data_IF_464307756369
#
_entry.id   IF_464307756369
#
_cell.length_a   1.000
_cell.length_b   1.000
_cell.length_c   1.000
_cell.angle_alpha   90.00
_cell.angle_beta   90.00
_cell.angle_gamma   90.00
#
_symmetry.space_group_name_H-M   'P 1'
#
loop_
_entity.id
_entity.type
_entity.pdbx_description
1 polymer ?
#
# COMPACT_ATOMS: atom_id res chain seq x y z
N UNK A 1 44.41 -56.09 -42.33
CA UNK A 1 44.30 -54.63 -41.34
C UNK A 1 43.55 -53.56 -41.42
N UNK A 2 42.27 -53.71 -40.33
CA UNK A 2 41.25 -52.25 -40.39
C UNK A 2 41.40 -51.86 -39.21
N UNK A 3 41.66 -50.35 -39.32
CA UNK A 3 41.33 -50.11 -37.99
C UNK A 3 40.47 -50.05 -37.00
N UNK A 4 40.33 -50.14 -35.94
CA UNK A 4 38.97 -50.06 -35.09
C UNK A 4 38.86 -48.33 -34.70
N UNK A 5 38.06 -47.63 -34.96
CA UNK A 5 37.35 -46.74 -34.58
C UNK A 5 36.25 -46.89 -32.84
N UNK A 6 37.62 -46.30 -32.32
CA UNK A 6 36.79 -46.11 -30.52
C UNK A 6 35.71 -44.87 -30.84
N UNK A 7 34.13 -44.76 -30.87
CA UNK A 7 33.45 -44.18 -30.58
C UNK A 7 33.03 -43.85 -29.22
N UNK A 8 34.25 -42.45 -29.00
CA UNK A 8 33.63 -41.65 -27.58
C UNK A 8 32.49 -41.13 -27.44
N UNK A 9 31.50 -42.02 -26.74
CA UNK A 9 30.42 -41.50 -26.23
C UNK A 9 30.61 -40.34 -24.51
N UNK A 10 30.31 -38.83 -25.36
CA UNK A 10 30.35 -37.68 -24.06
C UNK A 10 29.29 -38.16 -23.43
N UNK A 11 28.94 -38.18 -21.84
CA UNK A 11 27.63 -37.54 -21.41
C UNK A 11 27.29 -36.58 -21.62
N UNK A 12 26.36 -36.23 -21.84
CA UNK A 12 25.61 -34.89 -21.81
C UNK A 12 24.98 -34.67 -20.34
N UNK A 13 25.79 -33.69 -19.76
CA UNK A 13 25.10 -33.38 -18.15
C UNK A 13 24.22 -32.51 -18.35
N UNK A 14 22.89 -32.90 -18.31
CA UNK A 14 21.53 -31.84 -17.82
C UNK A 14 21.92 -31.36 -16.95
N UNK A 15 22.28 -29.84 -16.98
CA UNK A 15 21.94 -29.08 -15.29
C UNK A 15 20.51 -28.64 -15.41
N UNK A 16 19.84 -28.70 -15.16
CA UNK A 16 18.80 -28.57 -14.57
C UNK A 16 18.84 -27.31 -13.50
N UNK A 17 18.82 -26.22 -14.22
CA UNK A 17 18.66 -25.13 -13.59
C UNK A 17 17.37 -24.63 -12.78
N UNK A 18 17.82 -25.26 -11.17
CA UNK A 18 16.60 -24.86 -10.25
C UNK A 18 16.53 -23.03 -10.47
N UNK A 19 15.48 -22.42 -11.31
CA UNK A 19 14.84 -21.24 -10.89
C UNK A 19 14.56 -21.33 -9.43
N UNK A 20 15.64 -20.27 -8.85
CA UNK A 20 15.29 -19.60 -7.58
C UNK A 20 14.29 -18.66 -7.89
N UNK A 21 13.11 -19.27 -7.28
CA UNK A 21 12.16 -18.24 -7.39
C UNK A 21 12.29 -16.98 -6.29
N UNK A 22 12.78 -16.12 -6.60
CA UNK A 22 12.93 -14.90 -5.47
C UNK A 22 11.59 -14.58 -4.99
N UNK A 23 11.62 -14.61 -3.75
CA UNK A 23 10.40 -14.35 -2.93
C UNK A 23 9.75 -13.18 -3.88
N UNK A 24 8.75 -13.17 -4.49
CA UNK A 24 8.35 -11.80 -4.83
C UNK A 24 7.65 -11.30 -3.58
N UNK A 25 8.21 -9.44 -3.40
CA UNK A 25 8.68 -8.70 -2.91
C UNK A 25 6.94 -8.14 -2.86
N UNK A 26 6.15 -8.13 -1.61
CA UNK A 26 5.12 -7.72 -1.08
C UNK A 26 5.07 -6.46 -1.46
N UNK A 27 4.31 -5.90 -2.16
CA UNK A 27 4.29 -4.35 -2.48
C UNK A 27 2.75 -4.27 -1.72
N UNK A 28 2.70 -3.16 -1.47
CA UNK A 28 1.32 -2.26 -0.41
C UNK A 28 -0.20 -3.04 -1.63
N UNK A 29 -0.96 -2.34 -1.40
CA UNK A 29 -2.13 -2.15 -2.47
C UNK A 29 -1.47 -2.04 -4.18
N UNK A 30 -1.96 -2.99 -5.06
CA UNK A 30 -1.35 -2.90 -5.85
C UNK A 30 -1.26 -1.69 -6.39
N UNK A 31 -0.13 -0.89 -7.76
CA UNK A 31 -0.61 0.31 -7.91
C UNK A 31 -1.62 0.56 -8.69
N UNK A 32 -2.75 -0.07 -9.00
CA UNK A 32 -4.16 0.11 -8.85
C UNK A 32 -4.75 0.29 -8.06
N UNK A 33 -4.53 -0.11 -6.89
CA UNK A 33 -5.48 0.09 -5.34
C UNK A 33 -4.86 1.54 -5.05
N UNK A 34 -3.60 2.01 -5.10
CA UNK A 34 -3.00 3.03 -4.65
C UNK A 34 -3.60 4.09 -6.07
N UNK A 35 -4.29 4.14 -7.21
CA UNK A 35 -4.22 4.89 -7.64
C UNK A 35 -5.84 5.10 -7.70
N UNK A 36 -6.59 4.24 -7.01
CA UNK A 36 -8.41 4.39 -6.62
C UNK A 36 -8.34 5.26 -6.02
N UNK A 37 -7.30 4.96 -4.64
CA UNK A 37 -7.26 5.63 -3.43
C UNK A 37 -7.02 7.23 -3.78
N UNK A 38 -5.95 7.70 -4.69
CA UNK A 38 -5.32 9.10 -4.97
C UNK A 38 -6.47 9.58 -6.02
N UNK A 39 -7.34 8.92 -6.65
CA UNK A 39 -8.36 9.51 -8.07
C UNK A 39 -9.76 9.54 -6.65
N UNK A 40 -10.48 9.04 -5.43
CA UNK A 40 -10.86 9.36 -4.57
C UNK A 40 -10.62 10.65 -3.80
N UNK A 41 -9.35 10.61 -3.45
CA UNK A 41 -8.99 11.87 -2.76
C UNK A 41 -8.51 13.00 -3.82
N UNK A 42 -8.39 12.90 -5.03
CA UNK A 42 -8.43 14.56 -6.19
C UNK A 42 -9.75 14.71 -5.92
N UNK A 43 -11.52 13.69 -5.94
CA UNK A 43 -11.82 14.21 -5.87
C UNK A 43 -12.71 15.07 -4.74
N UNK A 44 -12.07 14.45 -3.48
CA UNK A 44 -12.26 16.06 -2.49
C UNK A 44 -11.75 16.87 -2.00
N UNK A 45 -10.68 17.16 -2.82
CA UNK A 45 -9.72 18.46 -3.07
C UNK A 45 -10.29 19.74 -2.91
N UNK A 46 -10.00 20.59 -1.79
CA UNK A 46 -10.89 21.98 -1.97
C UNK A 46 -9.74 22.95 -3.11
N UNK A 47 -10.52 23.60 -4.10
CA UNK A 47 -9.55 24.68 -4.84
C UNK A 47 -7.84 25.12 -4.63
N UNK A 48 -7.66 25.75 -3.62
CA UNK A 48 -6.35 25.82 -2.36
C UNK A 48 -5.53 24.30 -2.23
N UNK A 49 -5.75 23.10 -2.18
CA UNK A 49 -5.67 22.53 -2.09
C UNK A 49 -4.98 21.47 -3.14
N UNK A 50 -5.72 21.96 -4.69
CA UNK A 50 -5.54 21.16 -5.61
C UNK A 50 -4.81 22.29 -6.27
N UNK A 51 -4.81 23.89 -6.28
CA UNK A 51 -3.72 24.48 -6.69
C UNK A 51 -2.62 24.11 -6.37
N UNK A 52 -2.31 24.31 -5.36
CA UNK A 52 -0.91 23.73 -4.31
C UNK A 52 -0.41 22.00 -4.79
N UNK A 53 -1.52 20.99 -4.92
CA UNK A 53 -0.87 20.00 -5.69
C UNK A 53 -0.44 19.80 -6.55
N UNK A 54 -1.03 20.79 -7.77
CA UNK A 54 -1.10 21.19 -9.24
C UNK A 54 0.51 21.49 -9.44
N UNK A 55 0.89 22.43 -8.47
CA UNK A 55 2.08 23.58 -8.13
C UNK A 55 3.28 22.22 -7.92
N UNK A 56 2.87 21.40 -7.45
CA UNK A 56 3.86 20.28 -6.39
C UNK A 56 4.23 19.83 -7.88
N UNK A 57 3.37 18.91 -8.40
CA UNK A 57 3.60 17.76 -9.53
C UNK A 57 3.58 18.31 -10.51
N UNK A 58 3.85 19.81 -11.00
CA UNK A 58 4.37 20.59 -12.32
C UNK A 58 4.92 19.75 -12.92
N UNK A 59 6.26 19.22 -12.69
CA UNK A 59 7.21 18.45 -13.74
C UNK A 59 7.38 16.95 -13.62
N UNK A 60 6.14 17.03 -12.96
CA UNK A 60 6.22 14.54 -13.03
C UNK A 60 5.66 14.45 -14.30
N UNK A 61 5.99 13.25 -15.15
CA UNK A 61 5.54 12.75 -16.09
C UNK A 61 3.87 12.45 -16.20
N UNK A 62 3.26 12.35 -15.06
CA UNK A 62 2.11 12.17 -14.76
C UNK A 62 1.72 12.95 -13.63
N UNK A 63 1.07 14.60 -13.97
CA UNK A 63 1.25 15.52 -12.56
C UNK A 63 -0.14 15.34 -11.69
N UNK A 64 -0.86 14.24 -11.88
CA UNK A 64 -1.86 13.76 -10.83
C UNK A 64 -1.85 12.87 -9.58
N UNK A 65 -2.47 13.07 -8.70
CA UNK A 65 -2.05 12.03 -7.25
C UNK A 65 -1.94 10.77 -7.65
N UNK A 66 -2.74 10.71 -8.82
CA UNK A 66 -2.54 8.89 -9.41
C UNK A 66 -2.00 8.83 -10.41
N UNK A 67 -1.16 9.54 -10.62
CA UNK A 67 0.05 9.23 -11.49
C UNK A 67 1.47 9.14 -10.20
N UNK A 68 1.39 9.71 -9.33
CA UNK A 68 2.45 9.59 -8.85
C UNK A 68 2.00 8.75 -7.00
N UNK A 69 1.01 8.09 -7.20
CA UNK A 69 0.41 6.95 -6.13
C UNK A 69 1.32 5.79 -6.28
N UNK A 70 1.88 5.31 -7.08
CA UNK A 70 2.67 3.91 -6.80
C UNK A 70 4.25 4.30 -6.34
N UNK A 71 5.10 5.33 -6.70
CA UNK A 71 6.32 5.92 -6.77
C UNK A 71 7.23 5.47 -5.95
N UNK A 72 6.51 5.21 -4.37
CA UNK A 72 7.40 4.79 -3.37
C UNK A 72 7.84 3.50 -3.40
N UNK A 73 6.74 2.93 -4.12
CA UNK A 73 7.16 1.44 -4.47
C UNK A 73 8.01 1.25 -5.36
N UNK A 74 8.02 2.41 -6.03
CA UNK A 74 9.01 2.36 -7.53
C UNK A 74 10.22 2.53 -7.35
N UNK A 75 10.53 3.02 -6.01
CA UNK A 75 12.04 3.34 -5.46
C UNK A 75 13.20 2.52 -5.25
N UNK A 76 12.55 1.04 -4.96
CA UNK A 76 12.62 -0.33 -5.09
C UNK A 76 13.87 -0.53 -6.13
N UNK A 77 13.56 -0.29 -7.53
CA UNK A 77 13.67 -0.42 -8.75
C UNK A 77 14.94 0.89 -9.22
N UNK A 78 13.99 1.76 -9.29
CA UNK A 78 14.57 3.23 -9.48
C UNK A 78 15.58 4.10 -8.87
N UNK A 79 15.35 4.35 -7.41
CA UNK A 79 16.45 4.14 -6.20
C UNK A 79 16.84 3.49 -5.32
N UNK A 80 17.49 2.22 -5.70
CA UNK A 80 17.25 1.38 -4.53
C UNK A 80 18.07 1.53 -3.32
N UNK A 81 18.98 2.63 -2.92
CA UNK A 81 19.13 3.03 -1.71
C UNK A 81 18.15 3.56 -1.16
N UNK A 82 17.79 4.68 -1.40
CA UNK A 82 16.55 5.46 -1.25
C UNK A 82 15.35 3.95 -0.69
N UNK A 83 15.25 3.41 -1.80
CA UNK A 83 14.01 2.24 -1.58
C UNK A 83 14.53 1.29 0.01
N UNK A 84 15.85 0.72 0.39
CA UNK A 84 15.97 0.22 0.83
C UNK A 84 15.60 1.41 2.55
N UNK A 85 16.16 2.57 2.69
CA UNK A 85 16.07 3.50 3.72
C UNK A 85 14.53 3.10 3.72
N UNK A 86 13.75 3.59 2.55
CA UNK A 86 11.80 3.41 3.06
C UNK A 86 11.64 2.48 2.89
N UNK A 87 11.91 1.31 3.57
CA UNK A 87 11.20 -0.30 3.10
C UNK A 87 10.09 -0.38 4.43
N UNK A 88 10.55 0.06 5.35
CA UNK A 88 9.85 -0.18 6.43
C UNK A 88 9.01 0.76 6.41
N UNK A 89 8.78 2.12 6.48
CA UNK A 89 7.79 2.84 6.01
C UNK A 89 6.55 2.88 5.49
N UNK A 90 6.69 1.53 4.31
CA UNK A 90 4.96 1.09 4.17
C UNK A 90 4.33 -0.29 5.21
N UNK A 91 4.60 -0.46 6.45
CA UNK A 91 3.87 -1.15 7.07
C UNK A 91 4.21 -0.85 8.62
N UNK A 92 3.36 -1.49 9.44
CA UNK A 92 3.51 -1.62 10.86
C UNK A 92 2.94 -3.08 11.22
N UNK A 93 4.02 -3.75 12.11
CA UNK A 93 3.68 -5.33 12.37
C UNK A 93 3.51 -5.15 13.52
N UNK A 94 2.44 -5.70 14.32
CA UNK A 94 1.91 -5.10 15.85
C UNK A 94 2.44 -7.01 16.30
N UNK A 95 2.41 -6.70 17.45
CA UNK A 95 3.41 -7.77 18.37
C UNK A 95 2.12 -8.54 18.82
N UNK A 96 1.16 -9.60 18.22
CA UNK A 96 0.26 -10.18 19.19
C UNK A 96 -1.40 -9.40 18.85
N UNK A 97 -2.09 -8.41 20.01
CA UNK A 97 -3.24 -7.78 20.00
C UNK A 97 -2.73 -6.32 19.05
N UNK A 98 -4.00 -6.14 18.89
CA UNK A 98 -3.67 -4.47 18.01
C UNK A 98 -3.67 -3.51 19.58
N UNK A 99 -2.83 -3.58 20.10
CA UNK A 99 -2.33 -2.49 20.93
C UNK A 99 -1.28 -1.93 20.89
N UNK A 100 -0.72 -0.80 20.66
CA UNK A 100 0.54 0.06 20.13
C UNK A 100 1.48 -0.06 21.24
N UNK A 101 2.42 -0.39 21.15
CA UNK A 101 3.30 -0.42 21.89
C UNK A 101 4.90 0.10 20.67
N UNK A 102 5.13 1.46 21.34
CA UNK A 102 6.26 2.18 20.18
C UNK A 102 7.12 2.05 20.06
N UNK A 103 7.90 1.05 21.28
CA UNK A 103 9.29 0.82 21.31
C UNK A 103 9.80 -0.71 20.59
N UNK A 104 8.31 -1.55 20.14
CA UNK A 104 8.37 -2.87 19.69
C UNK A 104 7.79 -3.08 18.29
N UNK A 105 6.93 -1.80 17.75
CA UNK A 105 5.58 -1.65 16.73
C UNK A 105 6.61 -1.02 15.94
N UNK A 106 6.87 0.37 16.11
CA UNK A 106 7.81 1.34 15.73
C UNK A 106 8.89 1.78 16.35
N UNK A 107 9.86 1.33 16.58
CA UNK A 107 10.84 1.40 17.18
C UNK A 107 11.61 3.17 16.14
N UNK A 108 11.72 3.72 16.80
CA UNK A 108 12.14 5.06 16.15
C UNK A 108 11.61 5.74 15.20
N UNK A 109 9.84 5.49 15.32
CA UNK A 109 9.25 5.99 14.16
C UNK A 109 9.17 5.36 12.85
N UNK A 110 10.56 4.52 12.63
CA UNK A 110 10.86 4.26 11.77
C UNK A 110 9.64 2.49 11.21
N UNK A 111 8.31 3.11 10.84
CA UNK A 111 7.29 2.35 10.30
C UNK A 111 6.07 3.46 9.73
N UNK A 112 5.15 2.89 9.19
CA UNK A 112 3.86 3.27 8.43
C UNK A 112 3.26 4.68 8.60
N UNK A 113 2.90 4.13 10.51
CA UNK A 113 2.41 5.60 11.26
C UNK A 113 3.74 6.65 11.26
N UNK A 114 4.93 6.76 11.79
CA UNK A 114 6.12 7.49 11.69
C UNK A 114 6.06 7.66 10.23
N UNK A 115 5.87 7.05 9.07
CA UNK A 115 6.36 8.19 7.99
C UNK A 115 5.29 9.30 7.82
N UNK A 116 3.88 8.53 7.60
CA UNK A 116 2.61 9.79 7.58
C UNK A 116 2.96 10.62 8.22
N UNK A 117 3.47 10.64 9.38
CA UNK A 117 3.34 12.26 10.59
C UNK A 117 4.61 12.73 9.88
N UNK A 118 5.47 12.16 10.03
CA UNK A 118 6.77 13.34 9.19
C UNK A 118 6.53 14.29 8.21
N UNK A 119 5.86 12.97 7.36
CA UNK A 119 5.60 13.71 5.45
C UNK A 119 4.65 14.66 5.51
N UNK A 120 3.55 14.76 6.72
CA UNK A 120 2.45 15.46 6.73
C UNK A 120 3.22 16.85 7.13
N UNK A 121 4.14 16.74 8.23
CA UNK A 121 4.83 17.69 8.48
C UNK A 121 5.55 18.81 7.84
N UNK A 122 6.16 17.97 6.74
CA UNK A 122 7.19 18.74 5.92
C UNK A 122 6.33 19.29 5.03
N UNK A 123 4.95 18.15 4.42
CA UNK A 123 4.21 19.25 3.37
C UNK A 123 3.59 19.98 3.85
N UNK A 124 3.32 20.35 5.27
CA UNK A 124 2.68 21.38 5.63
C UNK A 124 3.28 22.60 6.05
N UNK A 125 4.89 22.57 5.87
CA UNK A 125 5.88 23.93 5.82
C UNK A 125 6.28 24.58 4.61
N UNK A 126 5.70 25.56 4.36
CA UNK A 126 5.85 26.12 2.82
C UNK A 126 7.63 26.51 2.40
N UNK A 127 7.81 26.63 3.80
CA UNK A 127 9.57 26.88 4.24
C UNK A 127 10.64 26.06 4.01
N UNK A 128 9.91 24.39 3.49
CA UNK A 128 10.60 23.47 2.94
C UNK A 128 11.48 23.04 1.61
N UNK A 129 10.95 23.81 1.20
CA UNK A 129 11.09 23.74 -0.78
C UNK A 129 9.85 23.15 -1.18
N UNK A 130 10.55 23.31 -2.48
CA UNK A 130 9.21 22.53 -3.35
C UNK A 130 9.68 21.13 -3.28
N UNK A 131 11.10 20.42 -3.63
CA UNK A 131 11.19 19.11 -4.10
C UNK A 131 11.19 18.26 -2.69
N UNK A 132 11.48 19.15 -1.48
CA UNK A 132 11.13 17.94 -0.17
C UNK A 132 9.73 18.53 0.13
N UNK A 133 9.17 18.90 -0.30
CA UNK A 133 7.23 19.22 -0.30
C UNK A 133 6.85 18.07 -1.30
N UNK A 134 7.31 18.03 -2.24
CA UNK A 134 6.80 17.11 -3.47
C UNK A 134 7.08 15.74 -3.03
N UNK A 135 8.06 15.42 -2.67
CA UNK A 135 8.57 14.41 -2.07
C UNK A 135 7.69 13.58 -0.97
N UNK A 136 7.18 14.21 0.08
CA UNK A 136 6.16 14.50 0.86
C UNK A 136 5.32 13.79 0.80
N UNK A 137 4.52 14.65 -0.04
CA UNK A 137 3.52 14.67 -1.03
C UNK A 137 2.96 13.41 -1.54
N UNK A 138 3.70 13.13 -1.92
CA UNK A 138 4.38 11.40 -3.26
C UNK A 138 4.08 10.45 -1.93
N UNK A 139 5.00 10.55 -0.92
CA UNK A 139 4.79 9.42 0.25
C UNK A 139 3.72 9.39 0.76
N UNK A 140 2.94 10.73 1.08
CA UNK A 140 1.59 10.73 1.82
C UNK A 140 0.63 10.23 1.04
N UNK A 141 0.81 10.12 -0.26
CA UNK A 141 -0.50 9.49 -1.28
C UNK A 141 -0.25 7.93 -1.02
N UNK A 142 1.13 7.51 -1.14
CA UNK A 142 1.45 6.12 -0.88
C UNK A 142 1.19 5.79 0.11
N UNK A 143 1.21 6.33 1.69
CA UNK A 143 1.62 5.26 2.60
C UNK A 143 0.13 5.42 3.30
N UNK A 144 -0.78 6.32 3.44
CA UNK A 144 -1.84 6.62 3.64
C UNK A 144 -2.73 5.43 3.16
N UNK A 145 -2.50 4.98 1.65
CA UNK A 145 -3.11 3.39 1.41
C UNK A 145 -2.72 2.47 2.10
N UNK A 146 -1.35 2.62 2.62
CA UNK A 146 -0.67 1.81 3.20
C UNK A 146 -1.33 1.13 4.31
N UNK A 147 -1.67 1.95 4.96
CA UNK A 147 -1.83 2.02 6.24
C UNK A 147 -3.62 1.04 6.03
N UNK A 148 -4.66 1.36 5.58
CA UNK A 148 -5.55 1.16 5.28
C UNK A 148 -5.63 -0.31 4.74
N UNK A 149 -4.78 -0.96 3.74
CA UNK A 149 -4.66 -2.38 3.42
C UNK A 149 -4.12 -2.89 4.82
N UNK A 150 -5.17 -4.30 5.38
CA UNK A 150 -5.29 -4.53 6.62
C UNK A 150 -3.97 -5.36 6.55
N UNK A 151 -3.41 -5.66 6.26
CA UNK A 151 -1.70 -6.67 6.30
C UNK A 151 -0.81 -5.71 6.57
N UNK A 152 -0.78 -4.51 5.76
CA UNK A 152 0.46 -3.63 6.32
C UNK A 152 0.08 -2.99 8.04
N UNK A 153 -0.89 -3.22 8.46
CA UNK A 153 -0.82 -3.31 9.81
C UNK A 153 -1.52 -4.59 10.58
N UNK A 154 -0.87 -5.54 10.04
CA UNK A 154 -0.51 -6.64 10.38
C UNK A 154 0.00 -7.33 11.77
N UNK A 155 -0.08 -8.72 11.90
CA UNK A 155 0.77 -9.41 12.46
C UNK A 155 2.23 -9.75 12.53
N UNK A 156 2.88 -9.35 12.99
CA UNK A 156 4.96 -9.53 13.16
C UNK A 156 4.75 -11.05 12.83
N UNK A 157 4.09 -12.33 13.77
CA UNK A 157 4.54 -14.02 13.51
C UNK A 157 4.24 -14.34 11.76
N UNK A 158 3.52 -13.45 11.14
CA UNK A 158 3.42 -14.07 9.83
C UNK A 158 4.08 -12.97 8.79
N UNK A 159 4.32 -11.91 9.00
CA UNK A 159 5.07 -10.44 8.12
C UNK A 159 3.61 -9.85 8.12
N UNK A 160 2.60 -9.88 8.64
CA UNK A 160 1.77 -9.07 7.71
C UNK A 160 0.85 -10.39 6.18
N UNK A 161 1.17 -11.38 7.23
CA UNK A 161 0.05 -12.04 5.91
C UNK A 161 1.17 -12.77 4.72
N UNK A 162 2.60 -11.77 4.76
CA UNK A 162 3.63 -12.67 3.77
C UNK A 162 4.23 -14.08 4.22
N UNK A 163 4.40 -15.01 5.07
CA UNK A 163 4.40 -15.98 5.72
C UNK A 163 3.02 -17.14 5.36
N UNK A 164 1.95 -16.38 5.25
CA UNK A 164 0.76 -17.08 5.26
C UNK A 164 0.72 -17.81 3.37
N UNK A 165 0.98 -18.77 3.25
CA UNK A 165 1.05 -19.30 1.95
C UNK A 165 0.01 -19.68 1.80
N UNK A 166 -0.92 -19.41 0.37
CA UNK A 166 -2.33 -19.57 -0.11
C UNK A 166 -2.25 -20.60 -1.11
N UNK A 167 -3.00 -21.28 -1.91
CA UNK A 167 -3.33 -21.90 -2.90
C UNK A 167 -4.97 -21.13 -3.48
N UNK A 168 -4.43 -20.61 -5.00
CA UNK A 168 -6.08 -19.87 -5.80
C UNK A 168 -5.79 -20.32 -6.56
N UNK A 169 -7.04 -21.62 -7.12
CA UNK A 169 -7.03 -22.48 -8.27
C UNK A 169 -5.92 -23.01 -8.58
N UNK A 170 -5.14 -23.60 -7.70
CA UNK A 170 -3.78 -24.15 -8.33
C UNK A 170 -3.33 -23.66 -8.30
N UNK A 171 -2.66 -22.36 -8.21
CA UNK A 171 -1.67 -21.78 -8.39
C UNK A 171 -1.42 -21.13 -6.56
N UNK A 172 0.03 -21.16 -6.31
CA UNK A 172 0.38 -20.63 -5.48
C UNK A 172 1.00 -18.96 -4.66
N UNK A 173 0.49 -18.41 -4.22
CA UNK A 173 0.55 -17.39 -3.43
C UNK A 173 0.66 -16.97 -2.28
N UNK A 174 0.99 -15.60 -1.88
CA UNK A 174 0.42 -15.63 -0.33
C UNK A 174 -0.84 -14.79 0.19
N UNK A 175 -1.20 -14.41 1.35
CA UNK A 175 -2.75 -14.10 1.77
C UNK A 175 -2.08 -12.31 1.80
N UNK A 176 -0.58 -12.33 1.74
CA UNK A 176 -0.60 -9.98 1.50
C UNK A 176 -0.70 -9.88 0.00
N UNK A 177 -0.34 -10.44 -0.99
CA UNK A 177 -0.60 -10.32 -2.37
C UNK A 177 -1.88 -10.60 -2.51
N UNK A 178 -2.70 -11.75 -2.14
CA UNK A 178 -3.83 -11.73 -2.66
C UNK A 178 -4.94 -10.56 -1.90
N UNK A 179 -4.20 -9.55 -0.54
CA UNK A 179 -4.91 -8.62 -0.76
C UNK A 179 -4.49 -7.50 -1.09
N UNK A 180 -3.26 -7.58 -1.86
CA UNK A 180 -3.00 -6.05 -2.30
C UNK A 180 -3.37 -5.98 -3.73
N UNK A 181 -4.20 -7.03 -4.28
CA UNK A 181 -4.12 -6.70 -5.76
C UNK A 181 -5.40 -8.05 -6.14
N UNK A 182 -5.16 -9.14 -5.68
CA UNK A 182 -5.98 -10.24 -6.27
C UNK A 182 -7.73 -9.66 -6.45
N UNK A 183 -7.39 -9.34 -4.50
CA UNK A 183 -9.43 -8.87 -4.59
C UNK A 183 -10.02 -8.20 -5.43
N UNK A 184 -9.06 -7.15 -5.40
CA UNK A 184 -9.44 -6.00 -6.43
C UNK A 184 -9.72 -6.16 -7.65
N UNK A 185 -9.15 -6.85 -8.09
CA UNK A 185 -8.63 -7.78 -9.67
C UNK A 185 -10.31 -8.21 -10.04
N UNK A 186 -11.51 -8.71 -8.84
CA UNK A 186 -12.44 -9.03 -8.87
C UNK A 186 -14.00 -8.43 -9.39
N UNK A 187 -13.50 -6.94 -9.19
CA UNK A 187 -14.29 -6.17 -9.71
C UNK A 187 -14.23 -5.78 -11.34
N UNK A 188 -13.05 -6.25 -11.92
CA UNK A 188 -13.16 -6.48 -13.35
C UNK A 188 -13.13 -4.97 -13.86
N UNK A 189 -12.46 -4.20 -12.90
CA UNK A 189 -12.43 -2.64 -13.56
C UNK A 189 -10.87 -1.81 -13.32
N UNK A 190 -10.69 -1.42 -14.42
CA UNK A 190 -9.28 -0.17 -13.94
C UNK A 190 -9.94 0.38 -13.07
N UNK A 191 -8.63 1.30 -12.44
CA UNK A 191 -8.74 2.08 -11.18
C UNK A 191 -9.45 3.53 -11.51
N UNK A 192 -9.82 4.17 -12.63
CA UNK A 192 -10.68 5.33 -12.90
C UNK A 192 -11.88 4.84 -12.80
N UNK A 193 -12.25 3.54 -13.07
CA UNK A 193 -13.71 2.91 -13.25
C UNK A 193 -14.45 2.39 -11.67
N UNK A 194 -12.90 1.57 -11.48
CA UNK A 194 -13.32 1.41 -9.92
C UNK A 194 -13.76 2.55 -8.93
N UNK A 195 -12.78 3.92 -9.18
CA UNK A 195 -12.79 4.93 -7.66
C UNK A 195 -14.11 5.40 -8.28
N UNK A 196 -14.28 5.58 -9.35
CA UNK A 196 -15.89 6.18 -9.98
C UNK A 196 -16.80 5.61 -9.33
N UNK A 197 -17.40 3.66 -9.49
CA UNK A 197 -17.80 3.15 -8.73
C UNK A 197 -17.84 3.33 -7.07
N UNK A 198 -17.05 3.64 -6.94
CA UNK A 198 -16.77 3.64 -5.09
C UNK A 198 -17.11 5.11 -4.33
N UNK A 199 -17.11 6.44 -5.85
CA UNK A 199 -17.70 7.83 -5.45
C UNK A 199 -19.27 7.57 -5.25
N UNK A 200 -19.84 7.07 -6.14
CA UNK A 200 -21.30 6.66 -6.24
C UNK A 200 -21.69 6.13 -5.05
N UNK A 201 -21.16 5.45 -4.10
CA UNK A 201 -22.14 5.50 -2.99
C UNK A 201 -22.03 5.99 -2.26
N UNK A 202 -23.06 5.74 -0.88
CA UNK A 202 -23.52 6.52 -0.01
C UNK A 202 -22.44 7.12 0.41
N UNK A 203 -22.68 8.49 0.63
CA UNK A 203 -21.50 9.73 1.48
C UNK A 203 -20.65 8.43 2.88
N UNK A 204 -19.38 8.72 3.24
CA UNK A 204 -19.10 8.49 4.06
C UNK A 204 -19.65 8.88 5.15
N UNK A 205 -19.62 8.05 6.66
CA UNK A 205 -20.07 9.13 7.51
C UNK A 205 -18.70 10.15 8.19
N UNK A 206 -19.18 11.19 8.83
CA UNK A 206 -18.26 11.83 9.84
C UNK A 206 -16.83 11.15 10.36
N UNK A 207 -15.89 11.28 10.27
CA UNK A 207 -14.29 10.37 10.61
C UNK A 207 -14.20 10.69 11.65
N UNK A 208 -14.48 10.38 13.03
CA UNK A 208 -13.73 10.93 14.20
C UNK A 208 -12.08 11.26 14.43
N UNK A 209 -11.46 9.99 13.82
CA UNK A 209 -10.42 10.05 13.39
C UNK A 209 -9.02 11.48 12.97
N UNK A 210 -9.95 12.20 12.07
CA UNK A 210 -9.31 12.89 11.92
C UNK A 210 -9.06 14.49 12.33
N UNK A 211 -9.44 14.41 14.10
CA UNK A 211 -9.58 15.35 15.35
C UNK A 211 -8.96 14.72 16.08
N UNK A 212 -8.15 13.31 16.17
CA UNK A 212 -7.22 12.16 16.55
C UNK A 212 -5.70 13.62 16.53
N UNK A 213 -5.11 13.50 17.16
CA UNK A 213 -3.43 13.93 17.47
C UNK A 213 -2.73 12.90 16.80
N UNK A 214 -2.85 11.46 17.00
CA UNK A 214 -2.52 10.90 16.14
C UNK A 214 -3.38 9.86 15.04
N UNK A 215 -3.99 10.37 14.06
CA UNK A 215 -4.48 9.81 12.94
C UNK A 215 -4.49 8.88 12.38
N UNK A 216 -2.58 8.63 12.27
CA UNK A 216 -2.43 7.49 11.43
C UNK A 216 -2.23 5.97 12.01
N UNK A 217 -2.00 6.48 13.37
CA UNK A 217 -2.08 5.24 14.47
C UNK A 217 -3.37 4.52 14.72
N UNK A 218 -3.72 5.69 14.69
CA UNK A 218 -5.91 4.87 14.79
C UNK A 218 -6.02 4.49 13.39
N UNK A 219 -5.81 4.78 12.08
CA UNK A 219 -5.98 3.79 10.95
C UNK A 219 -5.51 2.81 11.07
N UNK A 220 -4.12 2.87 11.42
CA UNK A 220 -3.31 1.19 11.79
C UNK A 220 -4.02 0.50 12.70
N UNK A 221 -4.63 0.94 13.94
CA UNK A 221 -5.59 0.34 14.51
C UNK A 221 -6.93 -0.66 13.92
N UNK A 222 -7.55 0.39 13.24
CA UNK A 222 -8.40 0.01 12.70
C UNK A 222 -8.16 -1.04 11.80
N UNK A 223 -7.22 -1.19 10.67
CA UNK A 223 -6.76 -2.14 10.06
C UNK A 223 -6.09 -3.46 11.08
N UNK A 224 -5.74 -2.97 11.36
CA UNK A 224 -5.10 -4.39 12.32
C UNK A 224 -6.57 -4.97 13.45
N UNK A 225 -7.78 -4.43 13.29
CA UNK A 225 -9.01 -4.99 14.32
C UNK A 225 -10.09 -5.32 12.98
N UNK A 226 -9.89 -5.30 11.99
CA UNK A 226 -9.98 -6.42 10.59
C UNK A 226 -9.56 -7.93 10.84
N UNK A 227 -8.25 -7.44 11.38
CA UNK A 227 -7.69 -8.78 11.46
C UNK A 227 -8.47 -10.12 12.40
N UNK A 228 -8.33 -9.18 13.74
CA UNK A 228 -9.03 -10.01 14.80
C UNK A 228 -10.43 -10.17 14.81
N UNK A 229 -10.88 -9.38 13.97
CA UNK A 229 -12.85 -9.44 13.87
C UNK A 229 -12.94 -10.46 12.57
N UNK A 230 -11.90 -11.46 12.15
CA UNK A 230 -12.11 -12.46 11.15
C UNK A 230 -12.41 -12.62 9.81
N UNK A 231 -11.98 -10.97 9.31
CA UNK A 231 -12.34 -10.25 7.80
C UNK A 231 -11.41 -10.57 7.29
N UNK A 232 -10.38 -10.87 7.50
CA UNK A 232 -9.16 -10.72 6.89
C UNK A 232 -8.72 -12.31 6.35
N UNK A 233 -8.23 -12.96 6.91
CA UNK A 233 -7.66 -14.30 6.90
C UNK A 233 -8.81 -15.06 6.28
N UNK A 234 -8.23 -16.45 5.77
CA UNK A 234 -9.47 -17.66 5.39
C UNK A 234 -9.86 -18.30 6.93
N UNK A 235 -11.24 -18.24 7.29
CA UNK A 235 -11.69 -19.46 8.30
C UNK A 235 -11.16 -20.76 8.47
N UNK A 236 -11.15 -21.09 9.05
CA UNK A 236 -10.64 -22.53 9.95
C UNK A 236 -8.72 -22.03 9.68
N UNK A 237 -8.10 -21.48 9.12
CA UNK A 237 -6.83 -21.59 9.12
C UNK A 237 -6.42 -22.17 7.71
N UNK A 238 -7.56 -22.41 6.77
CA UNK A 238 -7.22 -22.67 5.64
C UNK A 238 -6.17 -22.40 4.39
N UNK A 239 -5.25 -22.83 4.16
CA UNK A 239 -4.45 -22.70 2.67
C UNK A 239 -4.85 -22.47 1.63
N UNK A 240 -6.53 -23.44 1.16
CA UNK A 240 -6.96 -23.70 -0.29
C UNK A 240 -7.80 -22.36 0.01
N UNK A 241 -8.03 -21.22 -0.81
CA UNK A 241 -8.88 -19.96 -1.39
C UNK A 241 -9.52 -20.02 -2.46
N UNK A 242 -10.48 -19.33 -2.60
CA UNK A 242 -11.48 -19.45 -3.90
C UNK A 242 -12.01 -18.49 -4.15
N UNK A 243 -12.83 -17.98 -5.60
CA UNK A 243 -13.57 -16.75 -5.67
C UNK A 243 -14.45 -16.46 -4.72
N UNK A 244 -15.29 -17.27 -3.81
CA UNK A 244 -15.59 -17.27 -3.16
C UNK A 244 -15.44 -16.32 -1.57
N UNK A 245 -14.19 -16.82 -1.57
CA UNK A 245 -13.05 -16.11 -0.54
C UNK A 245 -13.19 -14.53 -0.90
N UNK A 246 -12.85 -14.24 -2.10
CA UNK A 246 -12.42 -13.22 -2.68
C UNK A 246 -13.27 -12.27 -2.70
N UNK A 247 -14.76 -12.82 -3.29
CA UNK A 247 -15.75 -12.15 -2.91
C UNK A 247 -16.25 -11.45 -1.48
N UNK A 248 -15.93 -12.35 -1.05
CA UNK A 248 -16.57 -12.06 0.82
C UNK A 248 -15.60 -11.23 1.49
N UNK A 249 -14.59 -10.87 0.67
CA UNK A 249 -13.35 -9.67 1.22
C UNK A 249 -13.31 -8.71 0.01
N UNK A 250 -13.73 -8.73 -0.77
CA UNK A 250 -13.81 -7.55 -1.83
C UNK A 250 -14.64 -6.05 -0.82
N UNK A 251 -16.24 -6.48 -0.71
CA UNK A 251 -16.62 -5.24 0.34
C UNK A 251 -15.46 -4.41 1.41
N UNK A 252 -14.93 -5.42 1.95
CA UNK A 252 -14.28 -4.99 3.20
C UNK A 252 -12.79 -3.89 2.25
N UNK A 253 -12.13 -4.90 1.08
CA UNK A 253 -11.32 -3.97 0.37
C UNK A 253 -11.50 -2.48 0.10
N UNK A 254 -12.92 -2.71 -0.60
CA UNK A 254 -13.03 -1.45 -1.19
C UNK A 254 -14.06 -0.15 -0.22
N UNK A 255 -14.26 -0.75 1.03
CA UNK A 255 -14.52 0.08 2.11
C UNK A 255 -13.41 1.41 2.62
N UNK A 256 -11.99 0.17 2.58
CA UNK A 256 -11.11 0.64 3.04
C UNK A 256 -10.19 1.48 1.78
N UNK A 257 -9.97 1.54 0.72
CA UNK A 257 -9.99 2.18 -0.11
C UNK A 257 -10.72 3.41 0.02
N UNK A 258 -12.28 3.49 0.06
CA UNK A 258 -13.01 4.94 0.33
C UNK A 258 -12.39 5.78 1.47
N UNK A 259 -12.32 4.92 2.73
CA UNK A 259 -11.47 5.26 3.48
C UNK A 259 -9.93 6.04 3.19
N UNK A 260 -9.25 5.66 2.90
CA UNK A 260 -8.01 5.72 2.65
C UNK A 260 -8.00 7.46 2.02
N UNK A 261 -8.85 7.36 1.03
CA UNK A 261 -9.01 8.62 -0.23
C UNK A 261 -9.90 9.83 0.23
N UNK A 262 -10.54 9.53 1.32
CA UNK A 262 -11.20 10.46 2.26
C UNK A 262 -10.46 11.45 2.96
N UNK A 263 -9.89 10.08 3.44
CA UNK A 263 -8.53 10.42 4.87
C UNK A 263 -7.50 11.20 4.03
N UNK A 264 -6.88 10.67 3.04
CA UNK A 264 -5.77 11.79 2.29
C UNK A 264 -6.22 12.59 1.79
N UNK A 265 -7.38 13.06 1.52
CA UNK A 265 -8.51 14.29 1.08
C UNK A 265 -8.35 15.04 2.05
N UNK A 266 -9.12 14.81 3.01
CA UNK A 266 -9.31 15.77 4.02
C UNK A 266 -7.34 16.10 4.86
N UNK A 267 -6.62 15.09 4.83
CA UNK A 267 -4.76 15.80 5.02
C UNK A 267 -4.42 16.61 4.22
N UNK A 268 -4.21 16.71 3.21
CA UNK A 268 -4.09 17.45 2.16
C UNK A 268 -5.07 18.80 2.11
N UNK A 269 -6.05 18.70 2.12
CA UNK A 269 -6.92 19.67 2.45
C UNK A 269 -6.17 20.73 3.43
N UNK A 270 -6.23 20.01 4.59
CA UNK A 270 -5.55 20.64 6.02
C UNK A 270 -4.04 21.21 5.63
N UNK A 271 -2.97 20.08 5.22
CA UNK A 271 -1.85 20.68 5.00
C UNK A 271 -0.86 21.98 4.04
N UNK A 272 -2.54 21.90 2.83
CA UNK A 272 -1.55 22.86 1.98
C UNK A 272 -3.04 23.87 1.51
N UNK A 273 -3.66 23.73 3.37
CA UNK A 273 -4.70 25.14 3.40
C UNK A 273 -4.09 26.51 3.29
N UNK A 274 -4.05 27.58 2.60
CA UNK A 274 -3.64 28.45 2.86
C UNK A 274 -3.35 29.52 4.34
N UNK A 275 -2.15 29.93 4.75
CA UNK A 275 -2.38 30.37 5.86
C UNK A 275 -3.05 31.51 6.37
N UNK A 276 -3.75 31.30 7.53
CA UNK A 276 -4.74 32.15 8.14
C UNK A 276 -4.51 33.48 7.72
N UNK A 277 -5.24 34.02 7.55
CA UNK A 277 -4.87 35.85 6.85
C UNK A 277 -4.38 36.12 8.43
N UNK A 278 -3.63 37.14 8.64
CA UNK A 278 -3.31 37.25 9.97
C UNK A 278 -4.20 38.61 10.04
N UNK A 279 -4.85 38.65 11.84
CA UNK A 279 -5.35 39.27 11.91
C UNK A 279 -5.54 40.72 11.71
#
# INVERSE_FOLDING_TARGET
MRPNRLSSLFPALLLLAAGVLAPGDARAWSAEGHRIVARIAESGLTPAARAEVDRLLAGEADPTLAGIAAWADQLRDEDPERGRATAKWHYINFQGRCEFQAELDCPGNDCVVGAINRNYLLLAQPGRGDDARRDALKFLVHFVGDVHQPLHAGQRDDAGGNRYQVNLDGRGSNLHRIWDGTILQRRGLESPAHAAALLEQPPLPPDPTLRSPTPALDWALESCRLIEAGLVYPADGRHVIDAAFLDARLPVAEARLRLAGARLAAMLNHALAPPAAAP
#
